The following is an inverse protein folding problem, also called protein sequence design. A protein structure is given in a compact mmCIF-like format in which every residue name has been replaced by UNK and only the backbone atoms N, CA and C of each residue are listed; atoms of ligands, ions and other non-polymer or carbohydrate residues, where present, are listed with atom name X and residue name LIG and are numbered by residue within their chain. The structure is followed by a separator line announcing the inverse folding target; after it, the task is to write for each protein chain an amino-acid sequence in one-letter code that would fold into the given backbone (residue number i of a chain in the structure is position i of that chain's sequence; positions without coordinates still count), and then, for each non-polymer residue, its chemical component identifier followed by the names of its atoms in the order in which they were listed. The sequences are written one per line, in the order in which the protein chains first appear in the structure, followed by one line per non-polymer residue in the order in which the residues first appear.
data_IF_197027090166
#
_entry.id   IF_197027090166
#
_cell.length_a   1.000
_cell.length_b   1.000
_cell.length_c   1.000
_cell.angle_alpha   90.00
_cell.angle_beta   90.00
_cell.angle_gamma   90.00
#
_symmetry.space_group_name_H-M   'P 1'
#
loop_
_entity.id
_entity.type
_entity.pdbx_description
1 polymer ?
#
# COMPACT_ATOMS: atom_id res chain seq x y z
N UNK A 1 -3.19 -20.37 59.53
CA UNK A 1 -2.59 -18.49 59.14
C UNK A 1 -2.89 -18.17 57.31
N UNK A 2 -4.16 -17.24 56.82
CA UNK A 2 -4.50 -17.27 55.62
C UNK A 2 -3.71 -15.84 55.55
N UNK A 3 -3.02 -15.84 54.55
CA UNK A 3 -2.58 -14.52 53.69
C UNK A 3 -3.19 -14.88 52.67
N UNK A 4 -3.90 -13.73 52.44
CA UNK A 4 -4.36 -13.42 50.85
C UNK A 4 -3.26 -12.14 50.64
N UNK A 5 -2.31 -12.64 49.43
CA UNK A 5 -1.89 -11.48 48.35
C UNK A 5 -2.83 -11.56 47.22
N UNK A 6 -3.46 -10.48 47.42
CA UNK A 6 -4.18 -9.40 46.36
C UNK A 6 -2.60 -8.60 46.30
N UNK A 7 -2.37 -9.26 45.18
CA UNK A 7 -0.87 -8.32 45.10
C UNK A 7 -1.46 -7.24 43.77
N UNK A 8 -1.78 -6.59 43.70
CA UNK A 8 -2.37 -5.37 43.32
C UNK A 8 -1.45 -5.58 41.75
N UNK A 9 -0.60 -6.29 40.87
CA UNK A 9 -0.30 -6.04 39.89
C UNK A 9 -0.95 -5.00 38.94
N UNK A 10 -1.44 -4.27 39.16
CA UNK A 10 -1.72 -2.72 37.98
C UNK A 10 -0.71 -2.72 37.60
N UNK A 11 -0.08 -4.08 36.56
CA UNK A 11 1.36 -2.94 36.07
C UNK A 11 0.41 -2.05 34.86
N UNK A 12 0.51 -0.92 35.18
CA UNK A 12 0.68 0.10 34.24
C UNK A 12 0.36 -0.18 32.70
N UNK A 13 0.01 -0.89 32.00
CA UNK A 13 -0.07 -0.35 30.87
C UNK A 13 -0.86 0.21 29.97
N UNK A 14 -0.42 2.17 30.39
CA UNK A 14 -0.89 3.51 30.23
C UNK A 14 -0.05 4.50 29.37
N UNK A 15 1.35 3.22 28.51
CA UNK A 15 2.27 4.34 28.27
C UNK A 15 2.46 3.03 26.67
N UNK A 16 2.04 3.01 25.64
CA UNK A 16 2.45 3.15 23.99
C UNK A 16 1.55 4.11 23.48
N UNK A 17 1.35 5.15 23.53
CA UNK A 17 0.40 6.39 22.70
C UNK A 17 1.24 7.28 22.70
N UNK A 18 2.46 6.96 22.47
CA UNK A 18 3.82 8.03 22.51
C UNK A 18 4.55 7.66 21.56
N UNK A 19 4.12 7.59 19.96
CA UNK A 19 4.85 7.80 19.04
C UNK A 19 4.64 8.42 17.76
N UNK A 20 3.15 8.82 17.54
CA UNK A 20 2.67 9.41 16.63
C UNK A 20 2.01 10.88 16.97
N UNK A 21 3.15 11.58 17.62
CA UNK A 21 2.82 12.99 17.47
C UNK A 21 3.58 13.44 15.79
N UNK A 22 2.43 12.42 14.94
CA UNK A 22 2.42 13.42 13.56
C UNK A 22 1.76 14.84 13.35
N UNK A 23 2.40 15.47 12.45
CA UNK A 23 1.82 16.75 12.80
C UNK A 23 0.07 16.42 12.73
N UNK A 24 -0.53 17.50 13.88
CA UNK A 24 -1.79 17.61 13.64
C UNK A 24 -2.56 18.15 12.71
N UNK A 25 -3.08 17.19 11.89
CA UNK A 25 -3.51 17.84 10.34
C UNK A 25 -3.27 17.26 9.27
N UNK A 26 -2.67 16.38 8.89
CA UNK A 26 -1.92 15.70 7.72
C UNK A 26 -3.14 14.20 8.19
N UNK A 27 -3.86 13.80 6.67
CA UNK A 27 -4.19 13.06 6.82
C UNK A 27 -3.43 11.70 5.99
N UNK A 28 -3.55 10.86 6.22
CA UNK A 28 -3.27 9.23 5.58
C UNK A 28 -3.89 8.79 4.46
N UNK A 29 -3.22 8.89 3.41
CA UNK A 29 -3.96 8.41 2.21
C UNK A 29 -3.53 6.79 2.04
N UNK A 30 -4.44 6.29 1.34
CA UNK A 30 -4.70 4.59 0.98
C UNK A 30 -4.32 4.30 -0.38
N UNK A 31 -4.19 3.43 -1.14
CA UNK A 31 -3.96 3.18 -2.35
C UNK A 31 -4.73 1.57 -2.41
N UNK A 32 -6.20 2.00 -3.17
CA UNK A 32 -7.31 0.28 -3.07
C UNK A 32 -7.20 0.10 -4.85
N UNK A 33 -6.27 -1.21 -4.90
CA UNK A 33 -6.27 -1.44 -6.45
C UNK A 33 -7.85 -2.62 -6.71
N UNK A 34 -7.94 -2.19 -7.71
CA UNK A 34 -9.36 -2.88 -8.07
C UNK A 34 -9.26 -4.83 -7.91
N UNK A 35 -8.20 -4.93 -8.04
CA UNK A 35 -7.46 -6.15 -7.57
C UNK A 35 -6.16 -6.72 -7.02
N UNK A 36 -6.31 -7.16 -5.55
CA UNK A 36 -5.11 -7.60 -4.28
C UNK A 36 -4.66 -8.21 -5.52
N UNK A 37 -4.78 -9.44 -5.97
CA UNK A 37 -3.97 -10.30 -6.68
C UNK A 37 -3.88 -9.77 -8.29
N UNK A 38 -2.53 -10.13 -8.80
CA UNK A 38 -2.43 -9.79 -10.10
C UNK A 38 -2.05 -11.32 -10.65
N UNK A 39 -2.79 -11.47 -11.57
CA UNK A 39 -2.50 -13.27 -12.52
C UNK A 39 -2.66 -13.02 -13.60
N UNK A 40 -2.32 -13.96 -14.42
CA UNK A 40 -2.68 -14.18 -15.80
C UNK A 40 -4.10 -13.89 -16.61
N UNK A 41 -5.15 -14.18 -15.55
CA UNK A 41 -6.38 -14.55 -15.42
C UNK A 41 -7.00 -13.43 -15.89
N UNK A 42 -6.58 -12.04 -15.13
CA UNK A 42 -7.19 -10.74 -15.21
C UNK A 42 -6.92 -10.08 -16.74
N UNK A 43 -8.09 -9.21 -16.42
CA UNK A 43 -8.41 -7.88 -17.31
C UNK A 43 -7.24 -6.69 -16.78
N UNK A 44 -6.64 -6.26 -17.57
CA UNK A 44 -5.83 -5.27 -17.81
C UNK A 44 -6.76 -3.78 -18.44
N UNK A 45 -6.66 -2.74 -18.30
CA UNK A 45 -5.47 -2.61 -17.21
C UNK A 45 -6.16 -2.55 -16.08
N UNK A 46 -5.14 -2.45 -14.68
CA UNK A 46 -5.83 -2.71 -13.57
C UNK A 46 -5.77 -1.18 -12.97
N UNK A 47 -6.42 -0.63 -12.13
CA UNK A 47 -7.24 0.46 -11.55
C UNK A 47 -6.39 0.67 -9.96
N UNK A 48 -6.03 1.76 -9.32
CA UNK A 48 -5.50 1.84 -8.38
C UNK A 48 -6.08 4.13 -8.04
N UNK A 49 -7.26 2.95 -6.54
CA UNK A 49 -8.13 4.50 -6.28
C UNK A 49 -7.15 4.91 -4.92
N UNK A 50 -6.53 6.49 -4.80
CA UNK A 50 -5.97 6.73 -4.23
C UNK A 50 -7.47 7.40 -3.22
N UNK A 51 -7.63 6.94 -2.00
CA UNK A 51 -8.46 7.82 -1.05
C UNK A 51 -8.20 8.35 0.31
N UNK A 52 -8.55 9.09 0.79
CA UNK A 52 -8.34 9.70 2.04
C UNK A 52 -8.93 8.72 3.39
N UNK A 53 -8.87 8.89 4.56
CA UNK A 53 -9.60 8.47 5.71
C UNK A 53 -11.17 8.03 5.28
N UNK A 54 -11.82 9.10 5.21
CA UNK A 54 -13.05 9.27 4.92
C UNK A 54 -13.48 8.21 3.27
N UNK A 55 -13.03 7.42 3.19
CA UNK A 55 -12.79 6.85 1.67
C UNK A 55 -12.96 7.09 0.62
N UNK A 56 -12.78 8.78 0.47
CA UNK A 56 -12.66 9.63 -0.49
C UNK A 56 -11.90 9.93 -1.69
N UNK A 57 -11.87 9.79 -2.82
CA UNK A 57 -11.34 9.58 -3.70
C UNK A 57 -10.14 11.31 -3.82
N UNK A 58 -8.81 11.05 -4.20
CA UNK A 58 -7.71 12.25 -3.94
C UNK A 58 -7.52 12.37 -5.56
N UNK A 59 -7.99 13.15 -5.82
CA UNK A 59 -7.28 13.45 -7.20
C UNK A 59 -5.62 14.58 -7.60
N UNK A 60 -5.09 14.28 -8.56
CA UNK A 60 -3.84 15.12 -8.95
C UNK A 60 -2.39 14.11 -7.59
N UNK A 61 -3.01 12.76 -6.81
CA UNK A 61 -1.86 12.72 -6.51
C UNK A 61 -0.92 11.79 -7.14
N UNK A 62 0.17 11.76 -7.20
CA UNK A 62 0.73 10.49 -8.50
C UNK A 62 0.94 9.01 -7.41
N UNK A 63 0.95 8.11 -8.19
CA UNK A 63 0.86 6.74 -7.57
C UNK A 63 1.91 6.01 -8.38
N UNK A 64 2.92 5.46 -7.68
CA UNK A 64 4.00 4.63 -8.79
C UNK A 64 4.06 3.25 -7.63
N UNK A 65 4.60 2.57 -8.60
CA UNK A 65 5.17 1.21 -8.01
C UNK A 65 6.65 0.94 -8.24
N UNK A 66 6.77 0.34 -7.10
CA UNK A 66 8.27 -0.48 -6.63
C UNK A 66 8.07 -1.92 -6.40
N UNK A 67 9.11 -2.22 -7.21
CA UNK A 67 9.51 -3.51 -6.57
C UNK A 67 9.83 -4.00 -5.21
N UNK A 68 8.99 -5.08 -4.69
CA UNK A 68 8.96 -5.28 -3.43
C UNK A 68 9.90 -7.07 -3.01
N UNK A 69 9.08 -7.87 -2.95
CA UNK A 69 9.67 -8.92 -3.17
C UNK A 69 9.36 -9.76 -4.81
N UNK A 70 8.62 -9.30 -5.74
CA UNK A 70 8.72 -9.36 -6.78
C UNK A 70 9.42 -8.49 -7.49
N UNK A 71 10.29 -9.33 -8.31
CA UNK A 71 11.48 -7.67 -9.23
C UNK A 71 11.01 -7.21 -10.03
N UNK A 72 10.13 -5.88 -9.92
CA UNK A 72 9.85 -5.25 -10.97
C UNK A 72 10.90 -4.45 -12.23
N UNK A 73 10.72 -5.27 -13.56
CA UNK A 73 12.18 -5.38 -14.48
C UNK A 73 11.56 -4.20 -15.26
N UNK A 74 10.56 -3.50 -14.61
CA UNK A 74 10.63 -2.34 -15.73
C UNK A 74 11.61 -0.81 -14.98
N UNK A 75 12.30 -0.34 -16.42
CA UNK A 75 13.57 0.50 -15.34
C UNK A 75 12.54 2.09 -15.97
N UNK A 76 11.51 1.79 -15.96
CA UNK A 76 10.72 3.26 -15.60
C UNK A 76 9.86 2.45 -14.20
N UNK A 77 9.67 3.23 -12.88
CA UNK A 77 8.70 3.41 -12.23
C UNK A 77 7.41 3.49 -12.55
N UNK A 78 6.57 2.61 -13.00
CA UNK A 78 4.97 3.36 -13.90
C UNK A 78 4.61 3.69 -12.48
N UNK A 79 4.40 5.55 -12.80
CA UNK A 79 3.76 6.95 -12.23
C UNK A 79 2.46 6.73 -13.16
N UNK A 80 1.97 7.33 -12.52
CA UNK A 80 0.82 7.82 -13.25
C UNK A 80 -0.07 8.97 -11.96
N UNK A 81 -0.74 9.95 -12.42
CA UNK A 81 -1.44 10.95 -11.75
C UNK A 81 -3.28 10.29 -11.79
N UNK A 82 -3.72 10.51 -10.25
CA UNK A 82 -5.12 10.31 -10.40
C UNK A 82 -6.08 11.43 -10.94
N UNK A 83 -6.91 10.55 -11.50
CA UNK A 83 -8.10 11.79 -11.65
C UNK A 83 -9.24 12.19 -10.73
N UNK A 84 -9.76 13.33 -11.35
CA UNK A 84 -10.79 13.90 -10.56
C UNK A 84 -11.58 12.73 -9.24
N UNK A 85 -11.76 11.49 -9.64
CA UNK A 85 -12.37 10.68 -8.55
C UNK A 85 -11.22 10.06 -7.49
N UNK A 86 -9.96 10.00 -7.94
CA UNK A 86 -8.93 10.05 -7.44
C UNK A 86 -8.18 8.46 -8.22
N UNK A 87 -8.48 7.98 -9.14
CA UNK A 87 -8.36 7.03 -10.08
C UNK A 87 -7.34 6.86 -11.08
N UNK A 88 -6.82 5.91 -11.56
CA UNK A 88 -5.26 5.59 -12.25
C UNK A 88 -5.89 5.51 -13.52
N UNK A 89 -6.93 4.77 -13.85
CA UNK A 89 -7.49 4.56 -14.96
C UNK A 89 -6.17 3.67 -16.27
N UNK A 90 -5.02 3.60 -16.01
CA UNK A 90 -3.79 3.69 -16.94
C UNK A 90 -2.76 2.48 -16.65
N UNK A 91 -2.77 1.87 -15.19
CA UNK A 91 -1.96 0.58 -14.73
C UNK A 91 -1.73 -0.36 -15.47
N UNK A 92 -1.00 -1.05 -16.24
CA UNK A 92 -0.44 -2.38 -17.18
C UNK A 92 0.35 -2.58 -16.56
N UNK A 93 0.53 -3.96 -15.72
CA UNK A 93 1.58 -4.93 -15.13
C UNK A 93 0.96 -6.24 -15.74
N UNK A 94 2.08 -6.47 -16.69
CA UNK A 94 1.85 -8.19 -16.81
C UNK A 94 2.99 -8.84 -16.11
N UNK A 95 2.49 -9.97 -15.60
CA UNK A 95 3.35 -10.50 -13.93
C UNK A 95 4.26 -11.35 -15.60
N UNK A 96 3.90 -11.81 -16.24
CA UNK A 96 5.60 -12.44 -17.02
C UNK A 96 6.02 -12.22 -17.84
N UNK A 97 5.37 -10.56 -18.09
CA UNK A 97 6.92 -9.92 -18.74
C UNK A 97 7.92 -9.27 -17.93
N UNK A 98 6.79 -8.39 -17.01
CA UNK A 98 7.28 -7.33 -16.43
C UNK A 98 7.89 -7.59 -15.11
N UNK A 99 7.90 -9.04 -14.69
CA UNK A 99 8.37 -9.45 -13.28
C UNK A 99 9.88 -10.47 -13.85
N UNK A 100 10.83 -10.35 -13.14
CA UNK A 100 11.93 -11.06 -13.44
C UNK A 100 11.65 -12.33 -11.77
N UNK A 101 11.03 -13.36 -12.06
CA UNK A 101 10.73 -14.72 -11.62
C UNK A 101 12.37 -15.07 -10.77
N UNK A 102 12.73 -15.01 -10.02
CA UNK A 102 13.69 -16.30 -9.02
C UNK A 102 12.98 -17.93 -9.37
N UNK A 103 14.02 -18.67 -9.48
CA UNK A 103 13.63 -20.25 -9.65
C UNK A 103 12.87 -20.36 -8.40
N UNK A 104 12.16 -21.19 -8.85
CA UNK A 104 10.94 -21.85 -7.69
C UNK A 104 10.19 -20.77 -6.49
N UNK A 105 10.00 -19.20 -7.43
CA UNK A 105 8.98 -18.35 -6.78
C UNK A 105 7.82 -18.68 -7.09
N UNK A 106 6.90 -18.52 -6.55
CA UNK A 106 5.63 -18.82 -7.04
C UNK A 106 4.92 -17.36 -6.65
N UNK A 107 5.08 -16.79 -6.02
CA UNK A 107 4.89 -15.13 -5.57
C UNK A 107 5.78 -14.26 -5.22
N UNK A 108 5.14 -12.72 -5.41
CA UNK A 108 5.75 -11.80 -4.65
C UNK A 108 4.88 -10.86 -4.89
N UNK A 109 5.57 -9.41 -4.18
CA UNK A 109 4.57 -8.68 -3.81
C UNK A 109 5.53 -7.17 -4.63
N UNK A 110 4.57 -6.02 -5.27
CA UNK A 110 4.79 -5.16 -5.89
C UNK A 110 3.93 -4.16 -4.39
N UNK A 111 4.91 -2.78 -4.21
CA UNK A 111 4.52 -1.79 -2.90
C UNK A 111 4.01 -0.88 -4.49
N UNK A 112 2.74 -0.23 -3.36
CA UNK A 112 2.13 0.89 -4.19
C UNK A 112 3.03 2.28 -3.04
N UNK A 113 3.09 3.09 -3.99
CA UNK A 113 3.53 4.73 -3.00
C UNK A 113 2.67 5.55 -4.00
N UNK A 114 2.54 6.48 -2.94
CA UNK A 114 1.81 7.74 -3.20
C UNK A 114 2.44 9.21 -3.02
N UNK A 115 2.43 9.82 -4.01
CA UNK A 115 3.50 11.40 -3.65
C UNK A 115 1.73 12.24 -3.15
N UNK A 116 1.45 12.25 -2.40
CA UNK A 116 0.40 13.36 -2.28
C UNK A 116 0.28 14.35 -3.22
N UNK A 117 -0.85 15.08 -3.16
CA UNK A 117 -0.89 16.83 -4.13
C UNK A 117 0.02 17.66 -3.03
N UNK A 118 -0.14 18.71 -3.83
CA UNK A 118 1.16 19.68 -3.16
C UNK A 118 0.77 20.66 -2.77
N UNK A 119 -0.54 20.72 -1.95
CA UNK A 119 -1.02 21.29 -0.39
C UNK A 119 -1.07 20.90 0.85
N UNK A 120 -0.22 19.75 1.01
CA UNK A 120 0.53 19.33 2.19
C UNK A 120 -0.68 18.89 3.58
N UNK A 121 -1.63 18.83 3.13
CA UNK A 121 -2.91 18.37 4.10
C UNK A 121 -2.66 16.47 4.15
N UNK A 122 -2.11 15.85 3.43
CA UNK A 122 -1.94 14.65 3.09
C UNK A 122 -0.41 13.72 3.52
N UNK A 123 -0.58 12.92 3.66
CA UNK A 123 1.09 11.78 3.84
C UNK A 123 0.76 10.35 3.47
N UNK A 124 1.66 9.45 3.31
CA UNK A 124 2.01 8.26 2.78
C UNK A 124 2.72 8.00 3.61
N UNK A 125 2.57 7.47 4.63
CA UNK A 125 3.31 6.58 5.90
C UNK A 125 3.04 5.21 5.68
N UNK A 126 1.95 4.55 5.48
CA UNK A 126 1.37 3.36 4.87
C UNK A 126 2.19 2.63 3.79
N UNK A 127 3.02 1.96 3.10
CA UNK A 127 3.06 1.20 2.39
C UNK A 127 1.74 0.42 2.12
N UNK A 128 1.02 0.41 1.15
CA UNK A 128 0.33 -0.43 -0.24
C UNK A 128 1.17 -1.29 -0.72
N UNK A 129 0.28 -2.47 -0.98
CA UNK A 129 0.81 -3.58 -1.58
C UNK A 129 0.08 -5.15 -2.19
N UNK A 130 0.08 -5.20 -3.26
CA UNK A 130 -0.55 -6.06 -4.47
C UNK A 130 0.02 -7.13 -4.60
N UNK A 131 -0.41 -8.61 -4.32
CA UNK A 131 0.32 -9.80 -4.65
C UNK A 131 0.48 -10.05 -5.85
N UNK A 132 1.56 -10.56 -6.81
CA UNK A 132 1.76 -11.11 -7.25
C UNK A 132 1.79 -12.59 -7.81
N UNK A 133 1.02 -13.16 -8.60
CA UNK A 133 1.43 -15.06 -8.61
C UNK A 133 2.50 -15.10 -10.48
N UNK A 134 3.01 -16.00 -10.07
CA UNK A 134 3.88 -16.47 -11.38
C UNK A 134 3.37 -16.87 -12.34
N UNK A 135 3.13 -16.72 -13.48
CA UNK A 135 2.69 -17.56 -14.15
C UNK A 135 3.06 -18.67 -14.64
N UNK A 136 4.01 -19.08 -14.31
CA UNK A 136 5.32 -19.92 -15.54
C UNK A 136 5.17 -21.41 -14.20
N UNK A 137 4.68 -20.84 -12.95
CA UNK A 137 4.71 -22.28 -12.05
C UNK A 137 3.51 -23.21 -12.31
#
# INVERSE_FOLDING_TARGET
MIAIVVGVAALSVMMTIIDDVGTVGEEELSANPNEEVLSNNIKYPIDITVTDEDGQGIPNATVYLQSGTANLDKSDTTFTETDYNGSTNTLNINPKTDIDWRPGQESGEIEIHIKPPGDGNYKDDQIDKITVLNPNV
#
